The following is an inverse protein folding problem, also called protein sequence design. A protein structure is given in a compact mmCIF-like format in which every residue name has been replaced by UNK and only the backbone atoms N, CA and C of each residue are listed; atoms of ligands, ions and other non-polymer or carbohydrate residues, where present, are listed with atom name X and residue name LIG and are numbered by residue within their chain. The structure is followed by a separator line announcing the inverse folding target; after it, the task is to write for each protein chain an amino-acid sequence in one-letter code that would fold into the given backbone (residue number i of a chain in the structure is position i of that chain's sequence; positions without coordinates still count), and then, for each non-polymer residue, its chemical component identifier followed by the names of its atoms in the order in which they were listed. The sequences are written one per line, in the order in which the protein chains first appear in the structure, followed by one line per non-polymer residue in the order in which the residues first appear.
data_IF_072833104345
#
_entry.id   IF_072833104345
#
_cell.length_a   1.000
_cell.length_b   1.000
_cell.length_c   1.000
_cell.angle_alpha   90.00
_cell.angle_beta   90.00
_cell.angle_gamma   90.00
#
_symmetry.space_group_name_H-M   'P 1'
#
loop_
_entity.id
_entity.type
_entity.pdbx_description
1 polymer ?
#
# COMPACT_ATOMS: atom_id res chain seq x y z
N UNK A 1 -0.16 -5.36 19.05
CA UNK A 1 -0.52 -5.94 18.29
C UNK A 1 0.07 -5.70 16.82
N UNK A 2 1.13 -6.62 16.00
CA UNK A 2 1.50 -6.47 14.79
C UNK A 2 0.38 -7.00 13.91
N UNK A 3 -0.09 -5.94 13.16
CA UNK A 3 -1.09 -6.26 12.04
C UNK A 3 -1.13 -7.23 11.57
N UNK A 4 -2.44 -8.19 11.34
CA UNK A 4 -2.25 -9.28 10.65
C UNK A 4 -3.11 -8.89 8.82
N UNK A 5 -2.38 -9.65 8.25
CA UNK A 5 -3.64 -9.61 6.73
C UNK A 5 -3.17 -10.53 5.90
N UNK A 6 -3.53 -11.08 4.79
CA UNK A 6 -3.42 -12.55 4.50
C UNK A 6 -2.78 -12.61 2.54
N UNK A 7 -1.54 -13.14 2.48
CA UNK A 7 -0.94 -12.95 0.99
C UNK A 7 -1.25 -14.44 0.92
N UNK A 8 -1.76 -14.44 -0.61
CA UNK A 8 -1.35 -15.46 -1.72
C UNK A 8 -0.49 -15.63 -2.25
N UNK A 9 0.25 -16.95 -2.75
CA UNK A 9 1.06 -16.98 -3.46
C UNK A 9 1.19 -18.20 -4.45
N UNK A 10 0.77 -18.02 -5.78
CA UNK A 10 0.66 -19.08 -6.81
C UNK A 10 2.13 -19.14 -7.84
N UNK A 11 1.95 -20.48 -8.48
CA UNK A 11 2.69 -20.65 -9.05
C UNK A 11 2.77 -21.13 -10.04
N UNK A 12 3.25 -20.67 -11.65
CA UNK A 12 2.72 -21.10 -13.24
C UNK A 12 3.13 -22.86 -12.93
N UNK A 13 2.04 -23.64 -13.89
CA UNK A 13 2.51 -24.41 -13.92
C UNK A 13 2.18 -24.97 -15.53
N UNK A 14 3.09 -25.99 -15.75
CA UNK A 14 3.81 -25.81 -17.74
C UNK A 14 3.09 -26.22 -18.53
N UNK A 15 1.38 -26.64 -18.01
CA UNK A 15 0.25 -26.85 -18.72
C UNK A 15 -0.99 -25.98 -18.81
N UNK A 16 -0.57 -24.67 -17.99
CA UNK A 16 -1.31 -23.61 -18.07
C UNK A 16 -0.97 -22.70 -19.27
N UNK A 17 -1.92 -22.70 -20.03
CA UNK A 17 -1.73 -21.71 -21.28
C UNK A 17 -1.12 -20.50 -21.06
N UNK A 18 -0.04 -19.82 -21.40
CA UNK A 18 -0.62 -18.24 -21.26
C UNK A 18 0.03 -17.96 -23.30
N UNK A 19 -1.39 -18.05 -23.63
CA UNK A 19 -1.91 -17.81 -25.02
C UNK A 19 -1.08 -16.29 -25.35
N UNK A 20 -0.32 -15.83 -25.99
CA UNK A 20 0.04 -15.02 -26.31
C UNK A 20 -0.65 -14.47 -27.86
N UNK A 21 -1.69 -15.31 -29.16
CA UNK A 21 -1.90 -15.33 -30.20
C UNK A 21 -3.37 -14.58 -30.03
N UNK A 22 -4.14 -14.64 -28.73
CA UNK A 22 -5.68 -14.04 -28.73
C UNK A 22 -5.94 -12.77 -28.67
N UNK A 23 -4.32 -12.12 -27.80
CA UNK A 23 -4.30 -10.92 -27.79
C UNK A 23 -3.49 -9.88 -28.59
N UNK A 24 -2.85 -10.21 -29.69
CA UNK A 24 -1.89 -9.22 -30.52
C UNK A 24 -3.66 -8.53 -31.53
N UNK A 25 -4.21 -9.78 -31.68
CA UNK A 25 -5.45 -9.14 -32.36
C UNK A 25 -6.60 -8.11 -31.89
N UNK A 26 -6.49 -7.79 -30.32
CA UNK A 26 -7.49 -7.15 -29.53
C UNK A 26 -6.60 -5.91 -28.76
N UNK A 27 -5.13 -5.38 -29.20
CA UNK A 27 -4.63 -4.45 -28.90
C UNK A 27 -4.15 -3.93 -30.04
N UNK A 28 -4.87 -2.68 -29.79
CA UNK A 28 -5.03 -1.43 -30.89
C UNK A 28 -3.50 -1.32 -31.62
N UNK A 29 -3.51 -1.32 -32.48
CA UNK A 29 -2.25 -1.37 -33.20
C UNK A 29 -1.06 -0.12 -32.96
N UNK A 30 -1.65 0.82 -32.10
CA UNK A 30 -0.81 1.96 -31.87
C UNK A 30 0.02 1.61 -30.06
N UNK A 31 -0.02 0.22 -30.20
CA UNK A 31 0.61 -0.05 -28.87
C UNK A 31 1.73 -1.12 -29.18
N UNK A 32 2.66 -0.66 -28.71
CA UNK A 32 4.23 -1.49 -28.89
C UNK A 32 4.90 -2.32 -27.31
N UNK A 33 5.05 -3.32 -27.67
CA UNK A 33 5.79 -4.09 -26.82
C UNK A 33 6.99 -3.83 -26.59
N UNK A 34 7.68 -2.94 -25.95
CA UNK A 34 9.08 -3.06 -25.24
C UNK A 34 10.31 -3.32 -24.38
N UNK A 35 11.26 -3.83 -24.24
CA UNK A 35 11.48 -4.47 -23.34
C UNK A 35 11.98 -3.28 -22.76
N UNK A 36 12.27 -3.55 -21.33
CA UNK A 36 12.54 -2.71 -20.23
C UNK A 36 14.33 -2.77 -19.79
N UNK A 37 14.99 -2.11 -20.62
CA UNK A 37 16.47 -2.07 -20.58
C UNK A 37 17.28 -0.84 -20.77
N UNK A 38 18.44 -1.04 -20.52
CA UNK A 38 18.94 0.56 -20.65
C UNK A 38 18.51 1.31 -21.66
N UNK A 39 18.59 1.30 -22.96
CA UNK A 39 18.11 1.52 -24.41
C UNK A 39 16.59 2.35 -23.77
N UNK A 40 15.23 1.41 -23.06
CA UNK A 40 14.21 2.31 -22.55
C UNK A 40 14.45 3.19 -21.68
N UNK A 41 15.55 3.60 -20.84
CA UNK A 41 15.81 4.46 -19.56
C UNK A 41 16.18 5.24 -20.67
N UNK A 42 17.11 5.45 -21.71
CA UNK A 42 18.06 6.50 -22.48
C UNK A 42 16.90 7.37 -23.38
N UNK A 43 16.03 6.44 -24.13
CA UNK A 43 15.18 6.67 -25.00
C UNK A 43 13.71 7.20 -24.92
N UNK A 44 13.68 6.56 -23.84
CA UNK A 44 11.64 6.74 -23.24
C UNK A 44 11.62 7.55 -22.21
N UNK A 45 11.84 7.84 -21.27
CA UNK A 45 11.97 8.38 -20.06
C UNK A 45 10.84 9.57 -20.38
N UNK A 46 10.24 10.24 -21.58
CA UNK A 46 9.62 11.10 -22.19
C UNK A 46 8.09 10.46 -21.85
N UNK A 47 8.16 9.24 -22.19
CA UNK A 47 6.47 8.75 -21.75
C UNK A 47 5.91 9.08 -20.51
N UNK A 48 4.78 9.28 -20.34
CA UNK A 48 3.54 9.16 -19.35
C UNK A 48 3.85 7.29 -18.46
N UNK A 49 3.99 7.67 -17.20
CA UNK A 49 4.34 6.80 -16.48
C UNK A 49 5.49 6.32 -16.35
N UNK A 50 6.88 6.50 -16.75
CA UNK A 50 7.87 5.89 -17.01
C UNK A 50 8.38 6.08 -15.54
N UNK A 51 8.23 7.28 -14.73
CA UNK A 51 8.77 6.73 -13.42
C UNK A 51 8.30 5.96 -12.84
N UNK A 52 6.74 5.50 -13.02
CA UNK A 52 6.38 4.27 -11.77
C UNK A 52 7.18 2.72 -12.57
N UNK A 53 7.61 2.59 -13.50
CA UNK A 53 8.27 1.89 -14.12
C UNK A 53 9.66 2.11 -13.46
N UNK A 54 10.60 3.11 -13.23
CA UNK A 54 11.74 3.64 -12.49
C UNK A 54 11.86 3.39 -10.88
N UNK A 55 10.40 3.95 -10.71
CA UNK A 55 10.03 3.28 -9.50
C UNK A 55 10.32 1.55 -8.63
N UNK A 56 9.92 0.92 -9.66
CA UNK A 56 9.98 -0.77 -9.38
C UNK A 56 11.45 -1.36 -9.88
N UNK A 57 11.70 -0.57 -10.36
CA UNK A 57 13.72 -0.78 -10.95
C UNK A 57 14.18 -0.49 -9.87
N UNK A 58 13.92 0.47 -9.04
CA UNK A 58 14.68 0.57 -7.67
C UNK A 58 14.63 0.59 -6.15
N UNK A 59 13.61 -0.28 -6.30
CA UNK A 59 13.64 -1.48 -5.37
C UNK A 59 14.86 -2.80 -5.58
N UNK A 60 14.99 -2.38 -6.93
CA UNK A 60 16.49 -3.77 -7.03
C UNK A 60 17.66 -3.08 -6.42
N UNK A 61 18.77 -4.34 -6.28
CA UNK A 61 20.36 -3.14 -5.48
C UNK A 61 20.45 -2.24 -6.74
N UNK A 62 20.72 -2.14 -8.08
CA UNK A 62 20.79 -1.49 -8.18
C UNK A 62 20.16 -1.09 -10.05
N UNK A 63 19.74 0.01 -10.35
CA UNK A 63 19.27 -0.26 -12.16
C UNK A 63 20.46 -1.13 -12.58
N UNK A 64 21.53 -1.27 -12.94
CA UNK A 64 23.14 -1.82 -13.21
C UNK A 64 22.43 -2.82 -13.28
N UNK A 65 22.26 -3.69 -11.85
CA UNK A 65 21.76 -5.21 -11.15
C UNK A 65 20.81 -5.22 -12.23
N UNK A 66 19.95 -5.06 -12.24
CA UNK A 66 18.18 -5.25 -12.86
C UNK A 66 18.57 -5.55 -14.57
N UNK A 67 19.26 -4.27 -15.29
CA UNK A 67 19.81 -4.87 -16.82
C UNK A 67 20.61 -5.95 -16.77
N UNK A 68 21.62 -6.07 -15.92
CA UNK A 68 22.34 -7.48 -16.07
C UNK A 68 21.94 -8.82 -15.50
N UNK A 69 20.77 -8.71 -15.11
CA UNK A 69 20.22 -10.14 -14.63
C UNK A 69 19.19 -9.70 -14.94
N UNK A 70 18.22 -9.00 -14.59
CA UNK A 70 16.78 -9.16 -14.34
C UNK A 70 15.88 -8.78 -16.11
N UNK A 71 14.82 -8.62 -15.86
CA UNK A 71 14.21 -8.71 -17.20
C UNK A 71 12.40 -7.90 -17.25
N UNK A 72 12.17 -6.92 -18.11
CA UNK A 72 10.83 -6.88 -17.65
C UNK A 72 10.25 -6.35 -19.35
N UNK A 73 8.87 -5.90 -19.52
CA UNK A 73 8.41 -6.04 -20.72
C UNK A 73 7.34 -4.57 -20.40
N UNK A 74 7.21 -3.90 -21.35
CA UNK A 74 5.93 -3.00 -21.46
C UNK A 74 5.09 -2.87 -22.82
N UNK A 75 4.11 -2.63 -22.80
CA UNK A 75 2.82 -2.23 -23.37
C UNK A 75 3.09 -0.71 -23.97
N UNK A 76 3.58 0.11 -24.19
CA UNK A 76 3.51 1.40 -24.70
C UNK A 76 3.42 1.80 -26.51
N UNK A 77 3.03 3.52 -26.38
CA UNK A 77 2.33 3.79 -27.44
C UNK A 77 3.46 5.27 -27.52
N UNK A 78 3.53 5.91 -28.28
CA UNK A 78 4.69 7.69 -28.57
C UNK A 78 4.19 8.48 -27.39
N UNK A 79 3.39 8.35 -26.59
CA UNK A 79 2.58 9.06 -25.24
C UNK A 79 3.23 8.18 -24.01
N UNK A 80 2.62 7.06 -23.93
CA UNK A 80 2.57 6.49 -22.40
C UNK A 80 2.60 5.20 -22.65
N UNK A 81 2.96 4.67 -21.65
CA UNK A 81 2.68 3.10 -21.07
C UNK A 81 1.65 2.56 -20.52
N UNK A 82 0.91 1.86 -20.86
CA UNK A 82 -0.52 1.34 -20.61
C UNK A 82 -0.31 0.14 -19.41
N UNK A 83 0.68 -0.64 -19.86
CA UNK A 83 0.89 -1.95 -19.28
C UNK A 83 2.00 -2.23 -18.93
N UNK A 84 2.59 -2.65 -17.98
CA UNK A 84 4.43 -2.97 -17.66
C UNK A 84 4.58 -4.61 -16.63
N UNK A 85 4.96 -5.51 -16.94
CA UNK A 85 5.02 -6.89 -16.57
C UNK A 85 6.88 -6.96 -16.04
N UNK A 86 7.61 -6.83 -14.79
CA UNK A 86 8.84 -6.72 -14.33
C UNK A 86 8.52 -7.84 -13.84
N UNK A 87 9.95 -8.76 -13.77
CA UNK A 87 10.62 -9.78 -12.39
C UNK A 87 11.10 -9.04 -11.24
N UNK A 88 10.39 -8.98 -9.95
CA UNK A 88 10.43 -8.70 -8.94
C UNK A 88 11.41 -9.01 -8.11
N UNK A 89 11.49 -10.52 -7.63
CA UNK A 89 11.86 -11.04 -6.74
C UNK A 89 12.37 -12.30 -8.07
N UNK A 90 14.12 -11.75 -8.42
CA UNK A 90 14.94 -13.46 -9.64
C UNK A 90 15.61 -13.59 -8.53
N UNK A 91 15.74 -14.99 -8.80
CA UNK A 91 16.96 -15.85 -7.86
C UNK A 91 17.24 -17.19 -9.32
N UNK A 92 18.50 -16.64 -9.68
CA UNK A 92 19.03 -17.48 -10.95
C UNK A 92 19.57 -18.54 -10.07
N UNK A 93 20.19 -19.24 -8.83
CA UNK A 93 20.79 -20.24 -8.48
C UNK A 93 19.05 -21.12 -8.48
N UNK A 94 18.34 -20.86 -7.73
CA UNK A 94 17.26 -21.60 -8.48
C UNK A 94 16.49 -21.83 -9.46
N UNK A 95 16.67 -21.11 -10.35
CA UNK A 95 15.64 -20.48 -11.62
C UNK A 95 14.34 -20.20 -11.25
N UNK A 96 14.09 -19.20 -10.29
CA UNK A 96 12.87 -18.72 -9.94
C UNK A 96 13.05 -17.03 -9.93
N UNK A 97 11.17 -16.58 -10.68
CA UNK A 97 11.30 -15.34 -10.68
C UNK A 97 9.94 -14.75 -10.14
N UNK A 98 9.85 -13.48 -9.54
CA UNK A 98 8.44 -13.58 -9.29
C UNK A 98 7.99 -12.74 -9.79
N UNK A 99 6.62 -12.14 -10.52
CA UNK A 99 6.34 -11.19 -11.44
C UNK A 99 5.34 -10.13 -10.36
N UNK A 100 6.20 -9.47 -10.79
CA UNK A 100 5.12 -7.40 -10.74
C UNK A 100 4.17 -7.32 -12.12
N UNK A 101 3.35 -7.04 -11.87
CA UNK A 101 2.26 -6.39 -12.95
C UNK A 101 1.38 -5.51 -12.72
N UNK A 102 1.24 -4.31 -13.97
CA UNK A 102 0.39 -2.94 -13.66
C UNK A 102 -0.34 -2.97 -15.18
N UNK A 103 -1.50 -1.96 -14.83
CA UNK A 103 -1.88 -2.17 -15.93
C UNK A 103 -3.11 -0.35 -15.28
N UNK A 104 -2.45 0.80 -16.20
CA UNK A 104 -3.26 2.12 -16.12
C UNK A 104 -4.92 2.03 -16.30
N UNK A 105 -5.54 2.99 -15.52
CA UNK A 105 -7.04 2.33 -15.35
C UNK A 105 -7.87 2.92 -16.92
N UNK A 106 -7.13 3.47 -17.92
CA UNK A 106 -8.01 3.41 -19.13
C UNK A 106 -7.67 2.35 -19.80
N UNK A 107 -6.87 1.18 -19.40
CA UNK A 107 -6.60 0.43 -20.54
C UNK A 107 -6.59 -0.95 -19.41
N UNK A 108 -7.16 -0.66 -18.39
CA UNK A 108 -7.63 -1.94 -17.39
C UNK A 108 -9.23 -2.89 -18.48
N UNK A 109 -9.40 -3.74 -17.69
CA UNK A 109 -10.05 -4.70 -18.52
C UNK A 109 -10.06 -4.91 -20.05
N UNK A 110 -9.42 -4.48 -20.30
CA UNK A 110 -9.10 -4.65 -22.27
C UNK A 110 -8.09 -5.51 -22.83
N UNK A 111 -7.54 -6.43 -21.46
CA UNK A 111 -6.90 -7.55 -22.16
C UNK A 111 -4.69 -6.84 -21.99
N UNK A 112 -4.50 -6.33 -21.76
CA UNK A 112 -3.18 -5.68 -21.73
C UNK A 112 -2.07 -5.84 -20.64
N UNK A 113 -3.05 -6.70 -19.64
CA UNK A 113 -2.18 -7.19 -18.31
C UNK A 113 -2.07 -8.84 -18.67
N UNK A 114 -2.66 -8.92 -19.37
CA UNK A 114 -3.03 -10.75 -19.85
C UNK A 114 -1.76 -10.73 -20.93
N UNK A 115 -1.65 -9.78 -22.14
CA UNK A 115 -0.93 -9.93 -23.33
C UNK A 115 0.53 -9.66 -22.37
N UNK A 116 0.84 -8.64 -21.97
CA UNK A 116 2.53 -8.44 -21.60
C UNK A 116 2.75 -9.52 -20.04
N UNK A 117 2.36 -9.91 -19.42
CA UNK A 117 1.81 -10.94 -18.74
C UNK A 117 2.71 -12.25 -19.31
N UNK A 118 1.49 -12.50 -20.45
CA UNK A 118 2.03 -13.71 -21.31
C UNK A 118 2.87 -13.72 -21.94
N UNK A 119 3.64 -12.66 -22.67
CA UNK A 119 4.95 -12.67 -22.91
C UNK A 119 5.89 -12.46 -22.32
N UNK A 120 6.07 -11.92 -20.57
CA UNK A 120 6.77 -12.16 -19.64
C UNK A 120 7.27 -13.94 -19.36
N UNK A 121 6.06 -14.59 -19.19
CA UNK A 121 5.89 -15.89 -18.81
C UNK A 121 6.82 -16.79 -19.92
N UNK A 122 6.13 -16.50 -21.19
CA UNK A 122 6.80 -17.44 -22.05
C UNK A 122 8.76 -17.09 -22.41
N UNK A 123 8.99 -15.66 -22.01
CA UNK A 123 10.43 -15.28 -22.18
C UNK A 123 11.09 -16.29 -21.30
N UNK A 124 10.15 -15.89 -19.82
CA UNK A 124 10.71 -16.61 -18.89
C UNK A 124 10.98 -18.26 -18.57
N UNK A 125 9.91 -18.63 -19.27
CA UNK A 125 9.46 -20.58 -20.19
C UNK A 125 11.25 -20.95 -20.44
N UNK A 126 11.41 -19.73 -21.75
CA UNK A 126 12.57 -20.18 -22.73
C UNK A 126 13.98 -19.80 -22.07
N UNK A 127 13.80 -19.15 -21.27
CA UNK A 127 15.53 -19.10 -20.36
C UNK A 127 15.14 -20.11 -19.53
N UNK A 128 14.42 -20.98 -19.03
CA UNK A 128 14.51 -22.22 -18.09
C UNK A 128 14.34 -21.82 -16.41
N UNK A 129 13.00 -20.47 -16.19
CA UNK A 129 12.95 -20.16 -15.20
C UNK A 129 11.54 -20.68 -14.94
N UNK A 130 11.08 -21.22 -13.76
CA UNK A 130 10.05 -21.09 -12.91
C UNK A 130 9.06 -19.68 -12.12
N UNK A 131 7.86 -20.09 -12.15
CA UNK A 131 7.40 -17.87 -12.20
C UNK A 131 6.50 -18.78 -10.65
N UNK A 132 6.73 -17.38 -10.03
CA UNK A 132 5.67 -17.04 -9.15
C UNK A 132 4.98 -16.21 -9.16
N UNK A 133 3.89 -15.58 -8.35
CA UNK A 133 3.08 -14.02 -7.86
C UNK A 133 2.49 -14.03 -6.94
N UNK A 134 2.87 -13.10 -6.44
CA UNK A 134 2.44 -12.52 -5.19
C UNK A 134 0.94 -11.47 -5.10
N UNK A 135 0.10 -11.92 -4.32
CA UNK A 135 -1.10 -10.93 -3.93
C UNK A 135 -1.73 -11.01 -2.75
N UNK A 136 -2.19 -9.67 -2.86
CA UNK A 136 -3.12 -9.99 -1.51
C UNK A 136 -4.71 -10.62 -1.46
N UNK A 137 -5.02 -11.03 -0.51
CA UNK A 137 -6.41 -11.93 -0.49
C UNK A 137 -7.26 -10.74 -1.46
N UNK A 138 -7.44 -9.54 -1.00
CA UNK A 138 -8.30 -8.69 -0.94
C UNK A 138 -8.23 -8.62 -2.73
N UNK A 139 -7.42 -8.81 -3.36
CA UNK A 139 -6.99 -8.16 -4.69
C UNK A 139 -7.51 -9.22 -5.68
N UNK A 140 -8.89 -8.68 -5.84
CA UNK A 140 -9.22 -9.57 -6.64
C UNK A 140 -9.40 -9.74 -8.11
N UNK A 141 -8.56 -8.33 -8.50
CA UNK A 141 -8.10 -8.17 -9.79
C UNK A 141 -6.82 -9.06 -10.35
N UNK A 142 -5.93 -9.11 -9.55
CA UNK A 142 -4.47 -9.82 -9.48
C UNK A 142 -4.98 -11.25 -9.30
N UNK A 143 -5.93 -11.81 -8.50
CA UNK A 143 -6.11 -13.12 -8.79
C UNK A 143 -6.71 -13.85 -9.74
N UNK A 144 -7.70 -12.56 -10.59
CA UNK A 144 -8.02 -13.37 -11.43
C UNK A 144 -6.84 -13.37 -12.78
N UNK A 145 -6.21 -12.23 -13.18
CA UNK A 145 -5.14 -12.35 -14.08
C UNK A 145 -3.86 -13.44 -13.78
N UNK A 146 -3.75 -13.60 -12.52
CA UNK A 146 -2.98 -14.80 -12.40
C UNK A 146 -3.55 -15.81 -12.62
N UNK A 147 -4.86 -16.54 -12.35
CA UNK A 147 -5.17 -18.00 -12.33
C UNK A 147 -5.43 -17.60 -14.04
N UNK A 148 -5.78 -16.30 -15.03
CA UNK A 148 -5.87 -16.18 -16.42
C UNK A 148 -4.44 -16.42 -17.02
N UNK A 149 -3.91 -16.29 -16.60
CA UNK A 149 -2.17 -16.90 -16.83
C UNK A 149 -1.44 -17.77 -17.02
N UNK A 150 -2.32 -19.08 -16.48
CA UNK A 150 -2.22 -20.24 -15.57
C UNK A 150 -1.36 -20.48 -14.64
N UNK A 151 -1.67 -19.74 -13.67
CA UNK A 151 -0.86 -19.56 -12.60
C UNK A 151 -2.16 -20.85 -11.53
N UNK A 152 -1.40 -21.60 -10.49
CA UNK A 152 -2.18 -21.99 -9.67
C UNK A 152 -1.67 -21.30 -8.08
N UNK A 153 -2.85 -21.39 -7.49
CA UNK A 153 -2.80 -21.05 -5.53
C UNK A 153 -1.54 -22.21 -5.49
N UNK A 154 -0.99 -21.81 -4.82
CA UNK A 154 0.47 -22.77 -4.07
C UNK A 154 0.05 -22.56 -2.38
N UNK A 155 -0.26 -21.53 -1.87
CA UNK A 155 -0.39 -21.28 -0.42
C UNK A 155 -0.95 -19.85 -0.34
N UNK A 156 -1.46 -20.35 0.81
CA UNK A 156 -2.76 -18.79 1.65
C UNK A 156 -1.94 -18.52 3.08
N UNK A 157 -1.19 -17.71 3.38
CA UNK A 157 -0.54 -17.43 4.56
C UNK A 157 -0.22 -16.07 5.09
N UNK A 158 -0.25 -16.00 6.51
CA UNK A 158 -0.61 -14.73 6.93
C UNK A 158 0.75 -14.09 7.02
N UNK A 159 0.82 -12.56 7.00
CA UNK A 159 1.62 -11.84 6.91
C UNK A 159 1.49 -10.46 8.41
N UNK A 160 2.15 -10.31 8.91
CA UNK A 160 2.33 -9.44 10.09
C UNK A 160 3.14 -8.43 9.68
N UNK A 161 2.37 -7.07 9.67
CA UNK A 161 3.42 -5.96 9.97
C UNK A 161 3.69 -5.25 11.48
N UNK A 162 4.84 -4.88 10.87
CA UNK A 162 5.64 -4.53 12.07
C UNK A 162 5.89 -2.99 12.03
N UNK A 163 6.13 -2.16 13.39
CA UNK A 163 6.83 -1.13 12.91
C UNK A 163 7.80 -1.12 14.16
N UNK A 164 9.16 -0.70 13.81
CA UNK A 164 10.12 -0.57 15.01
C UNK A 164 9.48 0.29 16.19
N UNK A 165 9.29 1.38 15.88
CA UNK A 165 8.71 2.03 17.11
C UNK A 165 7.45 1.58 17.60
N UNK A 166 7.89 1.53 19.17
CA UNK A 166 6.25 0.82 19.72
C UNK A 166 4.89 1.87 19.97
N UNK A 167 5.43 3.19 19.77
CA UNK A 167 4.15 4.51 19.72
C UNK A 167 4.08 4.41 17.81
N UNK A 168 4.77 4.06 17.14
CA UNK A 168 3.94 3.89 15.56
C UNK A 168 2.86 2.64 15.32
N UNK A 169 4.03 1.77 15.95
CA UNK A 169 2.30 0.55 16.12
C UNK A 169 1.77 0.45 16.67
N UNK A 170 1.36 1.18 18.05
CA UNK A 170 0.22 1.57 18.52
C UNK A 170 -0.85 2.13 17.74
N UNK A 171 -0.48 3.65 17.20
CA UNK A 171 -0.96 4.43 16.77
C UNK A 171 -1.12 3.85 15.57
N UNK A 172 -0.77 2.95 14.60
CA UNK A 172 -1.55 1.97 13.27
C UNK A 172 -2.36 1.37 14.14
N UNK A 173 -2.32 0.44 14.95
CA UNK A 173 -3.19 -0.62 15.67
C UNK A 173 -4.72 0.34 15.75
N UNK A 174 -4.45 1.58 16.57
CA UNK A 174 -5.27 2.75 16.90
C UNK A 174 -6.37 3.08 15.98
N UNK A 175 -5.52 3.35 14.85
CA UNK A 175 -5.96 3.63 13.34
C UNK A 175 -6.97 2.73 12.65
N UNK A 176 -6.37 1.76 12.59
CA UNK A 176 -6.86 0.15 11.73
C UNK A 176 -8.44 -0.25 13.08
N UNK A 177 -8.32 -0.16 14.49
CA UNK A 177 -9.52 -0.57 15.02
C UNK A 177 -10.26 0.71 14.54
N UNK A 178 -10.39 2.10 14.31
CA UNK A 178 -11.35 2.73 13.78
C UNK A 178 -12.01 3.20 12.91
N UNK A 179 -10.61 3.04 11.82
CA UNK A 179 -10.93 2.45 10.28
C UNK A 179 -11.86 1.61 9.51
N UNK A 180 -10.79 0.43 10.20
CA UNK A 180 -11.08 -1.13 9.79
C UNK A 180 -12.29 -1.72 10.43
N UNK A 181 -11.84 -1.92 11.79
CA UNK A 181 -12.84 -2.58 12.52
C UNK A 181 -14.15 -2.06 13.27
N UNK A 182 -14.00 -0.48 13.39
CA UNK A 182 -15.49 0.39 14.00
C UNK A 182 -14.94 0.02 15.49
N UNK A 183 -14.04 -0.59 16.26
CA UNK A 183 -14.03 -0.61 17.55
C UNK A 183 -12.71 0.74 18.37
N UNK A 184 -13.94 0.88 18.45
CA UNK A 184 -13.44 2.20 19.32
C UNK A 184 -13.05 2.41 20.78
N UNK A 185 -13.33 1.38 21.18
CA UNK A 185 -12.94 0.57 22.74
C UNK A 185 -11.32 0.22 22.45
N UNK A 186 -11.23 -0.49 21.57
CA UNK A 186 -9.93 -0.70 21.43
C UNK A 186 -8.84 -0.04 20.96
N UNK A 187 -9.46 1.23 20.17
CA UNK A 187 -8.50 2.57 19.64
C UNK A 187 -8.24 3.15 21.14
N UNK A 188 -8.94 3.45 22.24
CA UNK A 188 -9.03 4.05 23.45
C UNK A 188 -7.93 2.97 24.20
N UNK A 189 -7.78 1.67 24.23
CA UNK A 189 -6.89 1.51 24.76
C UNK A 189 -5.83 1.76 24.39
N UNK A 190 -5.26 1.62 23.42
CA UNK A 190 -3.71 2.11 22.60
C UNK A 190 -3.54 3.33 22.88
N UNK A 191 -4.73 4.14 22.24
CA UNK A 191 -3.80 5.93 22.51
C UNK A 191 -3.72 6.00 24.36
N UNK A 192 -4.26 5.19 24.95
CA UNK A 192 -4.10 5.84 26.54
C UNK A 192 -2.52 5.26 26.61
N UNK A 193 -2.31 4.20 26.31
CA UNK A 193 -1.16 3.44 26.39
C UNK A 193 -0.08 3.95 25.81
N UNK A 194 -0.41 5.44 24.53
CA UNK A 194 0.64 5.92 24.02
C UNK A 194 1.20 7.57 25.04
N UNK A 195 -0.11 7.63 25.58
CA UNK A 195 -0.07 8.96 26.40
C UNK A 195 1.34 8.47 27.64
N UNK A 196 0.51 7.18 28.09
CA UNK A 196 1.33 6.83 29.14
C UNK A 196 2.60 7.13 28.87
N UNK A 197 3.27 6.52 27.58
CA UNK A 197 4.73 5.93 27.41
C UNK A 197 4.83 7.73 27.39
N UNK A 198 4.71 8.66 26.32
CA UNK A 198 4.76 9.98 26.05
C UNK A 198 4.96 10.71 27.11
N UNK A 199 3.99 11.14 28.30
CA UNK A 199 4.24 11.54 29.62
C UNK A 199 4.92 10.77 30.79
N UNK A 200 5.80 9.58 30.89
CA UNK A 200 6.22 8.82 31.33
C UNK A 200 8.34 9.20 31.04
N UNK A 201 8.18 10.09 29.77
CA UNK A 201 9.41 10.71 29.49
C UNK A 201 10.77 9.51 29.63
N UNK A 202 10.45 8.75 28.87
CA UNK A 202 11.41 7.52 28.73
C UNK A 202 11.72 7.84 27.21
N UNK A 203 13.03 8.16 27.06
CA UNK A 203 13.44 9.12 25.59
C UNK A 203 13.59 7.71 24.62
N UNK A 204 13.89 6.72 24.94
CA UNK A 204 14.20 5.37 23.75
C UNK A 204 12.81 5.16 23.17
N UNK A 205 11.63 4.75 24.05
CA UNK A 205 10.56 4.64 23.95
C UNK A 205 9.23 5.82 22.55
N UNK A 206 9.84 6.65 23.41
CA UNK A 206 9.34 8.28 22.67
C UNK A 206 9.44 8.29 21.22
N UNK A 207 10.73 7.90 20.48
CA UNK A 207 11.30 8.33 19.59
C UNK A 207 9.70 7.24 18.41
N UNK A 208 8.91 8.36 17.40
CA UNK A 208 7.66 8.05 16.54
C UNK A 208 8.07 8.92 15.72
N UNK A 209 8.17 8.57 14.17
CA UNK A 209 7.95 9.07 13.12
C UNK A 209 6.50 9.71 13.05
N UNK A 210 5.24 8.89 13.33
CA UNK A 210 3.78 9.26 13.19
C UNK A 210 3.24 10.17 14.40
N UNK A 211 3.89 10.08 15.64
CA UNK A 211 3.37 11.14 16.48
C UNK A 211 3.82 12.64 16.05
N UNK A 212 4.23 12.92 15.11
CA UNK A 212 4.26 14.43 14.67
C UNK A 212 3.51 14.31 14.03
N UNK A 213 2.48 13.68 12.99
CA UNK A 213 1.48 13.87 12.24
C UNK A 213 -0.03 13.73 12.79
N UNK A 214 0.11 13.77 14.39
CA UNK A 214 -1.25 13.21 14.58
C UNK A 214 -1.28 13.86 16.22
N UNK A 215 -2.55 14.45 16.65
CA UNK A 215 -2.84 14.67 17.44
C UNK A 215 -3.55 13.58 18.93
N UNK A 216 -3.00 12.65 19.07
CA UNK A 216 -3.25 11.56 20.15
C UNK A 216 -4.40 11.79 21.16
N UNK A 217 -4.05 13.10 21.87
CA UNK A 217 -5.49 13.19 23.38
C UNK A 217 -6.52 13.92 21.71
N UNK A 218 -6.83 14.54 20.70
CA UNK A 218 -7.78 14.97 19.97
C UNK A 218 -8.56 13.56 19.37
N UNK A 219 -7.45 12.72 18.95
CA UNK A 219 -8.06 11.23 18.44
C UNK A 219 -8.68 10.49 19.55
N UNK A 220 -8.25 10.36 20.64
CA UNK A 220 -8.84 10.25 21.97
C UNK A 220 -9.81 10.55 22.34
N UNK A 221 -10.15 11.42 22.36
CA UNK A 221 -11.40 12.22 22.74
C UNK A 221 -12.56 12.20 21.73
N UNK A 222 -12.19 11.90 20.70
CA UNK A 222 -12.75 11.39 19.26
C UNK A 222 -13.76 9.82 19.57
N UNK A 223 -12.02 9.07 19.87
CA UNK A 223 -12.88 7.70 20.12
C UNK A 223 -13.79 7.63 21.95
N UNK A 224 -13.71 7.94 22.50
CA UNK A 224 -14.46 7.85 23.64
C UNK A 224 -15.75 9.09 23.18
N UNK A 225 -16.03 9.53 22.16
CA UNK A 225 -17.33 10.25 21.72
C UNK A 225 -17.45 9.43 21.01
N UNK A 226 -17.53 8.44 19.99
CA UNK A 226 -18.26 7.27 19.26
C UNK A 226 -18.63 6.64 20.24
N UNK A 227 -18.51 6.61 21.09
CA UNK A 227 -18.80 5.56 22.63
C UNK A 227 -19.81 5.96 23.39
N UNK A 228 -19.96 7.39 22.97
CA UNK A 228 -20.80 8.64 24.41
C UNK A 228 -20.56 8.66 25.55
N UNK A 229 -19.15 8.66 25.54
CA UNK A 229 -18.47 8.38 27.44
C UNK A 229 -17.49 9.76 26.71
N UNK A 230 -18.64 11.21 26.72
CA UNK A 230 -19.06 12.60 26.43
C UNK A 230 -17.51 13.32 27.81
N UNK A 231 -18.00 12.30 29.13
CA UNK A 231 -16.95 13.09 30.04
C UNK A 231 -15.54 12.96 29.66
N UNK A 232 -15.20 11.64 29.30
CA UNK A 232 -13.79 11.30 29.16
C UNK A 232 -13.47 12.52 27.49
N UNK A 233 -14.33 12.66 26.27
CA UNK A 233 -13.93 12.92 25.33
C UNK A 233 -13.73 14.58 25.47
N UNK A 234 -14.92 15.53 26.49
CA UNK A 234 -14.34 17.02 26.73
C UNK A 234 -13.21 17.01 27.53
N UNK A 235 -12.98 16.06 29.02
CA UNK A 235 -11.94 16.01 29.63
C UNK A 235 -10.54 15.97 28.24
N UNK A 236 -10.36 15.30 27.72
CA UNK A 236 -9.18 15.30 26.48
C UNK A 236 -9.18 16.48 25.61
N UNK A 237 -10.48 16.63 25.45
CA UNK A 237 -10.31 18.11 24.48
C UNK A 237 -9.81 19.19 25.39
N UNK A 238 -10.57 19.38 26.25
CA UNK A 238 -10.28 21.10 27.22
C UNK A 238 -8.83 20.88 27.30
N UNK A 239 -8.40 19.55 27.84
CA UNK A 239 -6.84 19.00 28.49
C UNK A 239 -5.96 19.59 26.93
N UNK A 240 -6.14 19.63 25.79
CA UNK A 240 -5.54 19.72 24.30
C UNK A 240 -5.53 21.18 24.44
N UNK A 241 -6.92 21.84 24.39
CA UNK A 241 -6.90 23.06 23.73
C UNK A 241 -5.82 24.20 25.38
N UNK A 242 -5.98 24.11 26.18
CA UNK A 242 -5.62 24.64 27.52
C UNK A 242 -3.87 24.11 27.19
N UNK A 243 -2.96 23.17 26.29
CA UNK A 243 -1.71 23.37 26.29
C UNK A 243 -1.30 24.09 24.68
N UNK A 244 -2.15 25.17 24.41
CA UNK A 244 -2.26 25.86 23.49
C UNK A 244 -2.43 24.53 21.69
N UNK A 245 -3.44 24.86 20.68
CA UNK A 245 -3.38 24.48 19.85
C UNK A 245 -2.49 25.31 18.97
N UNK A 246 -1.49 24.75 18.00
CA UNK A 246 -0.58 25.89 16.72
C UNK A 246 -1.75 25.69 15.91
N UNK A 247 -3.13 24.99 15.46
CA UNK A 247 -3.54 24.65 14.10
C UNK A 247 -4.90 24.46 14.77
N UNK A 248 -6.16 24.97 14.77
CA UNK A 248 -7.60 25.13 14.85
C UNK A 248 -7.96 23.48 14.17
N UNK A 249 -7.59 23.58 13.04
CA UNK A 249 -7.65 22.44 11.74
C UNK A 249 -7.85 21.22 12.74
N UNK A 250 -6.78 20.60 13.06
CA UNK A 250 -6.59 19.49 14.09
C UNK A 250 -8.03 18.89 14.83
N UNK A 251 -8.89 19.65 14.79
CA UNK A 251 -9.76 19.41 15.84
C UNK A 251 -11.19 19.77 14.96
N UNK A 252 -11.48 21.19 14.03
CA UNK A 252 -12.17 21.25 13.30
C UNK A 252 -12.57 20.41 11.99
N UNK A 253 -11.42 19.60 11.75
CA UNK A 253 -11.29 18.67 10.27
C UNK A 253 -11.77 17.09 10.81
N UNK A 254 -11.31 16.90 12.07
CA UNK A 254 -10.92 15.36 12.95
C UNK A 254 -12.75 15.00 12.93
N UNK A 255 -13.14 14.08 11.66
CA UNK A 255 -14.31 13.36 12.02
C UNK A 255 -14.97 12.74 12.74
N UNK A 256 -13.99 12.54 13.49
CA UNK A 256 -13.83 10.88 14.81
C UNK A 256 -14.99 12.32 16.13
N UNK A 257 -14.98 13.29 15.82
CA UNK A 257 -15.44 14.33 17.07
C UNK A 257 -16.72 14.79 16.51
N UNK A 258 -17.20 14.11 15.36
CA UNK A 258 -18.57 14.27 15.07
C UNK A 258 -20.07 14.10 15.98
N UNK A 259 -19.90 13.00 16.87
CA UNK A 259 -20.63 13.10 17.81
C UNK A 259 -20.43 13.95 19.19
N UNK A 260 -19.55 14.70 19.10
CA UNK A 260 -19.31 16.12 19.83
C UNK A 260 -19.89 17.30 19.48
N UNK A 261 -19.93 17.68 18.46
CA UNK A 261 -19.63 18.70 18.25
C UNK A 261 -21.62 18.82 18.29
N UNK A 262 -22.29 17.96 18.06
CA UNK A 262 -23.74 18.37 18.58
C UNK A 262 -24.21 18.25 19.93
N UNK A 263 -23.20 18.01 21.08
CA UNK A 263 -22.86 18.05 22.30
C UNK A 263 -23.08 19.46 22.72
N UNK A 264 -24.04 20.10 24.01
CA UNK A 264 -24.64 21.12 24.42
C UNK A 264 -22.61 21.56 25.00
N UNK A 265 -21.83 20.87 25.43
CA UNK A 265 -20.56 21.30 26.32
C UNK A 265 -19.79 21.38 24.97
N UNK A 266 -19.93 21.23 23.52
CA UNK A 266 -19.12 21.79 22.67
C UNK A 266 -18.73 23.28 22.17
N UNK A 267 -20.14 23.89 22.41
CA UNK A 267 -20.31 25.36 22.75
C UNK A 267 -19.26 25.97 23.42
N UNK A 268 -18.79 25.04 24.67
CA UNK A 268 -18.23 25.73 26.10
C UNK A 268 -16.53 25.60 25.49
N UNK A 269 -16.46 24.83 24.48
CA UNK A 269 -14.78 25.00 24.27
C UNK A 269 -14.21 26.31 23.68
N UNK A 270 -13.60 27.12 23.95
CA UNK A 270 -12.55 27.98 23.71
C UNK A 270 -11.64 27.85 22.92
N UNK A 271 -11.17 27.81 21.41
CA UNK A 271 -10.56 27.43 20.91
C UNK A 271 -9.40 28.84 20.47
N UNK A 272 -9.35 29.78 21.40
CA UNK A 272 -8.97 31.21 21.15
C UNK A 272 -7.69 31.39 22.42
N UNK A 273 -8.12 30.40 23.65
CA UNK A 273 -6.90 30.52 24.67
C UNK A 273 -5.73 29.51 24.21
N UNK A 274 -4.71 30.87 23.69
CA UNK A 274 -3.42 30.72 23.78
C UNK A 274 -2.55 31.29 25.48
N UNK A 275 -2.53 30.50 26.18
CA UNK A 275 -1.87 31.22 27.13
C UNK A 275 -0.44 31.67 26.68
#
# INVERSE_FOLDING_TARGET
MPLKDTRLYFTFVANGIAHLQDYKDKINQDFHLLPINRIFFEEKVHLKHFKDILSEINLWYSQKTFFDLGYGFCLANDKEIASWCIGEYFSPKIKQIDIGIETYPPYQQQGFASFTGSYFIQYSIKKGYSLGWHCWEENLASIKTAKKLGFKLKEKYSVLFGWYSRIDTLIVNAWFNIKGLKNYNKAIEYYEQIIKIVESKSSLEASSHLLKEINVKVKLAGCYGQIGDYKNAFYFLRKTIKRGLKDQSIITDENLLEPLRRHPLWQTLNFNSSD
#
